data_IF_541268149407
#
_entry.id   IF_541268149407
#
_cell.length_a   1.000
_cell.length_b   1.000
_cell.length_c   1.000
_cell.angle_alpha   90.00
_cell.angle_beta   90.00
_cell.angle_gamma   90.00
#
_symmetry.space_group_name_H-M   'P 1'
#
loop_
_entity.id
_entity.type
_entity.pdbx_description
1 polymer ?
#
# COMPACT_ATOMS: atom_id res chain seq x y z
N UNK A 1 3.67 13.54 -6.27
CA UNK A 1 4.13 12.54 -7.14
C UNK A 1 4.35 11.22 -6.77
N UNK A 2 4.49 10.45 -5.62
CA UNK A 2 4.21 9.25 -5.11
C UNK A 2 2.95 8.63 -5.74
N UNK A 3 1.98 8.77 -5.82
CA UNK A 3 0.39 8.53 -6.03
C UNK A 3 0.70 8.22 -7.55
N UNK A 4 1.32 9.46 -8.25
CA UNK A 4 1.20 9.08 -9.70
C UNK A 4 1.75 8.34 -10.25
N UNK A 5 3.24 8.18 -9.64
CA UNK A 5 3.62 7.26 -10.15
C UNK A 5 3.29 5.79 -9.61
N UNK A 6 2.83 5.25 -8.76
CA UNK A 6 2.36 4.68 -8.71
C UNK A 6 0.59 4.25 -9.66
N UNK A 7 0.32 4.87 -9.55
CA UNK A 7 -1.38 5.14 -10.27
C UNK A 7 -0.72 4.62 -11.83
N UNK A 8 0.49 4.86 -12.24
CA UNK A 8 1.07 4.57 -13.61
C UNK A 8 1.77 3.26 -13.76
N UNK A 9 1.93 2.30 -12.38
CA UNK A 9 3.02 1.50 -12.64
C UNK A 9 2.39 0.24 -13.82
N UNK A 10 3.10 -0.22 -14.15
CA UNK A 10 1.81 -1.44 -14.92
C UNK A 10 1.54 -2.28 -14.11
N UNK A 11 2.21 -2.65 -13.03
CA UNK A 11 1.72 -3.80 -12.00
C UNK A 11 0.44 -3.44 -11.06
N UNK A 12 0.41 -1.68 -11.00
CA UNK A 12 -0.94 -1.36 -10.63
C UNK A 12 -1.79 -1.41 -11.62
N UNK A 13 -1.52 -1.01 -12.75
CA UNK A 13 -2.75 -1.21 -13.65
C UNK A 13 -3.12 -2.44 -14.39
N UNK A 14 -2.22 -3.44 -14.10
CA UNK A 14 -2.44 -4.97 -14.24
C UNK A 14 -3.47 -5.48 -13.12
N UNK A 15 -3.40 -5.35 -11.94
CA UNK A 15 -3.78 -5.82 -10.87
C UNK A 15 -5.08 -5.50 -10.73
N UNK A 16 -5.56 -4.03 -10.61
CA UNK A 16 -6.86 -3.49 -11.06
C UNK A 16 -7.20 -3.70 -12.12
N UNK A 17 -7.35 -4.28 -13.31
CA UNK A 17 -7.39 -4.39 -14.31
C UNK A 17 -7.77 -3.63 -15.24
N UNK A 18 -7.13 -2.05 -14.85
CA UNK A 18 -7.19 -0.39 -15.27
C UNK A 18 -6.75 -0.81 -16.59
N UNK A 19 -5.76 -1.63 -17.12
CA UNK A 19 -5.12 -2.00 -18.78
C UNK A 19 -6.30 -2.54 -19.82
N UNK A 20 -7.60 -2.99 -19.01
CA UNK A 20 -8.25 -3.39 -19.84
C UNK A 20 -9.52 -2.36 -20.07
N UNK A 21 -9.50 -1.34 -19.26
CA UNK A 21 -11.12 -0.43 -19.06
C UNK A 21 -10.84 0.61 -20.26
N UNK A 22 -12.10 0.42 -21.11
CA UNK A 22 -12.20 1.14 -22.11
C UNK A 22 -13.08 2.05 -22.06
N UNK A 23 -13.56 3.27 -22.56
CA UNK A 23 -14.76 4.09 -22.92
C UNK A 23 -15.81 3.45 -23.44
N UNK A 24 -17.08 3.72 -22.67
CA UNK A 24 -18.10 2.82 -23.26
C UNK A 24 -18.48 3.80 -24.67
N UNK A 25 -19.16 2.31 -25.53
CA UNK A 25 -19.09 2.85 -27.00
C UNK A 25 -17.63 2.59 -28.21
N UNK A 26 -16.48 3.14 -27.85
CA UNK A 26 -15.30 2.76 -28.39
C UNK A 26 -15.12 1.86 -28.92
N UNK A 27 -14.35 1.88 -30.19
CA UNK A 27 -13.89 0.78 -30.96
C UNK A 27 -12.99 -0.62 -30.22
N UNK A 28 -12.68 -0.67 -29.16
CA UNK A 28 -11.82 -1.67 -27.86
C UNK A 28 -13.18 -1.94 -27.65
N UNK A 29 -14.80 -1.56 -27.16
CA UNK A 29 -15.54 -2.04 -26.26
C UNK A 29 -16.58 -2.61 -27.19
N UNK A 30 -16.37 -2.32 -28.83
CA UNK A 30 -17.23 -3.12 -29.62
C UNK A 30 -17.62 -4.70 -29.98
N UNK A 31 -16.20 -5.07 -29.66
CA UNK A 31 -16.21 -6.37 -29.44
C UNK A 31 -16.89 -7.28 -28.22
N UNK A 32 -17.02 -6.87 -27.42
CA UNK A 32 -18.42 -7.13 -26.45
C UNK A 32 -17.33 -7.84 -25.05
N UNK A 33 -15.93 -7.78 -25.43
CA UNK A 33 -14.95 -8.25 -24.04
C UNK A 33 -14.47 -7.43 -23.35
N UNK A 34 -14.42 -6.03 -23.69
CA UNK A 34 -14.17 -4.64 -23.06
C UNK A 34 -14.82 -4.02 -22.55
N UNK A 35 -15.13 -3.36 -21.32
CA UNK A 35 -15.85 -2.14 -21.33
C UNK A 35 -15.35 -1.22 -20.44
N UNK A 36 -16.17 -0.17 -19.46
CA UNK A 36 -15.69 0.48 -18.40
C UNK A 36 -15.64 -0.39 -17.24
N UNK A 37 -14.26 -0.16 -16.55
CA UNK A 37 -13.74 -0.90 -15.54
C UNK A 37 -14.05 -0.12 -14.46
N UNK A 38 -14.78 -0.28 -13.06
CA UNK A 38 -14.68 1.07 -12.00
C UNK A 38 -13.73 0.61 -10.87
N UNK A 39 -13.13 -0.60 -10.96
CA UNK A 39 -11.92 -1.54 -9.74
C UNK A 39 -11.16 -0.58 -9.34
N UNK A 40 -10.20 0.04 -10.94
CA UNK A 40 -9.05 0.75 -9.96
C UNK A 40 -9.38 2.18 -9.88
N UNK A 41 -10.66 2.54 -9.82
CA UNK A 41 -10.86 4.03 -9.67
C UNK A 41 -11.44 4.17 -8.32
N UNK A 42 -12.41 2.40 -8.06
CA UNK A 42 -12.60 2.40 -6.44
C UNK A 42 -11.91 2.76 -5.55
N UNK A 43 -10.59 1.43 -6.01
CA UNK A 43 -9.48 1.05 -5.28
C UNK A 43 -9.12 2.53 -4.71
N UNK A 44 -8.18 2.93 -6.16
CA UNK A 44 -7.77 4.55 -5.85
C UNK A 44 -8.19 5.56 -5.23
N UNK A 45 -9.69 5.28 -4.96
CA UNK A 45 -10.59 6.48 -3.71
C UNK A 45 -10.56 5.91 -2.62
N UNK A 46 -10.63 4.54 -2.07
CA UNK A 46 -11.08 3.44 -1.40
C UNK A 46 -9.91 3.36 -0.31
N UNK A 47 -8.62 2.62 -1.06
CA UNK A 47 -7.44 2.88 -0.62
C UNK A 47 -6.17 3.35 -0.63
N UNK A 48 -6.19 4.36 -1.76
CA UNK A 48 -5.26 4.86 -2.20
C UNK A 48 -4.92 6.40 -2.03
N UNK A 49 -6.20 7.08 -1.62
CA UNK A 49 -6.81 8.12 -1.19
C UNK A 49 -7.98 8.33 -0.32
N UNK A 50 -8.84 8.77 -0.53
CA UNK A 50 -10.17 9.21 0.32
C UNK A 50 -10.45 8.46 1.68
N UNK A 51 -10.67 7.17 1.29
CA UNK A 51 -11.23 6.23 2.38
C UNK A 51 -12.09 5.60 1.87
N UNK A 52 -12.70 4.29 2.44
CA UNK A 52 -14.75 4.07 2.26
C UNK A 52 -15.23 4.98 2.54
N UNK A 53 -15.16 6.05 3.13
CA UNK A 53 -15.77 7.34 4.04
C UNK A 53 -15.46 8.63 3.92
N UNK A 54 -15.12 8.29 2.18
CA UNK A 54 -14.56 9.88 1.74
C UNK A 54 -15.18 10.84 1.23
N UNK A 55 -16.76 10.28 1.08
CA UNK A 55 -17.60 11.37 0.96
C UNK A 55 -18.09 11.16 -0.58
N UNK A 56 -17.31 10.43 -1.10
CA UNK A 56 -17.78 10.31 -2.87
C UNK A 56 -18.95 9.08 -3.16
N UNK A 57 -19.67 9.19 -3.88
CA UNK A 57 -20.34 8.63 -4.41
C UNK A 57 -20.60 7.48 -5.97
N UNK A 58 -20.89 6.33 -5.60
CA UNK A 58 -20.98 5.25 -6.77
C UNK A 58 -20.56 6.32 -8.20
N UNK A 59 -21.58 7.25 -8.23
CA UNK A 59 -21.16 8.33 -9.55
C UNK A 59 -19.82 8.93 -10.02
N UNK A 60 -19.26 9.44 -8.64
CA UNK A 60 -17.96 9.83 -8.55
C UNK A 60 -16.74 8.19 -9.09
N UNK A 61 -17.42 7.22 -8.34
CA UNK A 61 -16.70 6.67 -8.95
C UNK A 61 -16.21 5.70 -10.59
N UNK A 62 -17.88 5.92 -11.17
CA UNK A 62 -17.96 5.67 -12.31
C UNK A 62 -16.87 7.06 -13.00
N UNK A 63 -17.41 8.22 -13.16
CA UNK A 63 -17.00 9.56 -13.85
C UNK A 63 -15.49 9.03 -13.26
N UNK A 64 -14.96 9.14 -12.34
CA UNK A 64 -13.21 8.71 -12.56
C UNK A 64 -12.80 7.26 -13.12
N UNK A 65 -13.45 6.02 -13.35
CA UNK A 65 -13.27 5.66 -13.88
C UNK A 65 -13.08 5.74 -15.63
N UNK A 66 -14.27 6.14 -16.05
CA UNK A 66 -14.05 7.61 -17.59
C UNK A 66 -13.08 8.23 -17.27
N UNK A 67 -12.63 8.93 -16.60
CA UNK A 67 -10.99 10.14 -16.44
C UNK A 67 -10.37 8.92 -16.96
N UNK A 68 -10.22 7.88 -16.23
CA UNK A 68 -9.02 6.92 -16.50
C UNK A 68 -9.11 5.93 -17.69
N UNK A 69 -9.95 5.74 -18.71
CA UNK A 69 -10.16 5.29 -19.88
C UNK A 69 -8.84 5.81 -20.44
N UNK A 70 -8.47 5.08 -21.32
CA UNK A 70 -7.01 4.71 -22.16
C UNK A 70 -5.75 4.51 -21.42
N UNK A 71 -5.58 4.39 -19.56
CA UNK A 71 -4.39 3.93 -19.02
C UNK A 71 -4.02 2.33 -19.51
N UNK A 72 -2.77 2.33 -19.78
CA UNK A 72 -2.80 0.95 -20.33
C UNK A 72 -1.73 0.73 -20.28
N UNK A 73 -1.08 -0.72 -20.55
CA UNK A 73 0.19 -0.89 -20.46
C UNK A 73 0.76 -1.19 -21.94
N UNK A 74 2.08 -0.78 -22.57
CA UNK A 74 2.94 -1.08 -23.10
C UNK A 74 4.37 -1.79 -23.01
N UNK A 75 4.01 -3.16 -23.50
CA UNK A 75 5.12 -4.23 -23.08
C UNK A 75 6.42 -3.45 -23.78
N UNK A 76 6.63 -2.62 -24.99
CA UNK A 76 7.76 -2.69 -25.45
C UNK A 76 7.81 -1.31 -24.63
N UNK A 77 7.59 -0.28 -24.19
CA UNK A 77 8.00 0.61 -23.14
C UNK A 77 8.89 0.07 -22.26
N UNK A 78 9.94 1.61 -21.90
CA UNK A 78 11.07 1.28 -20.85
C UNK A 78 9.95 1.04 -18.98
N UNK A 79 9.62 1.88 -19.29
CA UNK A 79 8.31 2.53 -18.13
C UNK A 79 7.12 1.41 -18.47
N UNK A 80 6.56 1.21 -19.13
CA UNK A 80 5.54 0.07 -19.64
C UNK A 80 4.40 0.78 -19.72
N UNK A 81 4.03 2.07 -18.90
CA UNK A 81 3.08 3.23 -18.96
C UNK A 81 2.70 3.58 -20.49
N UNK A 82 1.38 3.31 -21.10
CA UNK A 82 0.75 4.18 -22.13
C UNK A 82 -0.32 4.75 -22.33
N UNK A 83 -0.91 6.03 -22.48
CA UNK A 83 -2.05 6.54 -23.24
C UNK A 83 -2.48 6.34 -24.33
N UNK A 84 -3.58 5.11 -24.81
CA UNK A 84 -4.84 5.02 -25.79
C UNK A 84 -5.21 6.00 -25.77
N UNK A 85 -5.24 7.20 -26.84
CA UNK A 85 -6.56 8.17 -26.97
C UNK A 85 -7.47 7.31 -27.58
N UNK A 86 -7.62 6.77 -28.22
CA UNK A 86 -8.70 6.47 -28.78
C UNK A 86 -9.60 4.87 -28.36
N UNK A 87 -9.18 4.71 -27.05
CA UNK A 87 -9.80 4.47 -25.88
C UNK A 87 -10.31 5.24 -24.85
N UNK A 88 -9.97 6.48 -24.86
CA UNK A 88 -10.49 7.23 -23.91
C UNK A 88 -12.22 7.82 -24.27
N UNK A 89 -12.42 8.23 -22.96
CA UNK A 89 -13.63 8.77 -23.13
C UNK A 89 -13.74 10.08 -22.92
N UNK A 90 -13.91 11.03 -23.83
CA UNK A 90 -13.63 12.26 -24.15
C UNK A 90 -14.81 13.04 -23.79
N UNK A 91 -15.98 12.21 -23.07
CA UNK A 91 -17.39 13.45 -22.76
C UNK A 91 -17.09 14.14 -21.51
N UNK A 92 -18.07 14.66 -21.41
CA UNK A 92 -17.82 15.56 -19.79
C UNK A 92 -18.15 14.30 -18.80
N UNK A 93 -17.07 14.86 -17.45
CA UNK A 93 -17.40 13.68 -16.20
C UNK A 93 -17.43 14.58 -14.99
N UNK A 94 -17.64 14.23 -14.11
CA UNK A 94 -17.64 15.18 -12.82
C UNK A 94 -17.37 14.13 -11.77
N UNK A 95 -16.00 14.17 -10.92
CA UNK A 95 -16.11 13.32 -9.42
C UNK A 95 -15.66 14.58 -8.95
N UNK A 96 -16.89 14.27 -7.63
CA UNK A 96 -16.96 14.98 -6.25
C UNK A 96 -17.07 16.06 -6.44
N UNK A 97 -18.02 17.01 -7.84
CA UNK A 97 -18.24 17.90 -7.35
C UNK A 97 -17.22 18.96 -8.83
N UNK A 98 -16.09 18.44 -8.95
CA UNK A 98 -14.89 18.67 -9.96
C UNK A 98 -14.90 18.36 -11.41
N UNK A 99 -15.25 19.04 -12.47
CA UNK A 99 -15.56 18.87 -13.97
C UNK A 99 -14.25 18.34 -14.35
N UNK A 100 -14.25 17.49 -15.53
CA UNK A 100 -13.00 16.85 -16.21
C UNK A 100 -13.80 16.77 -17.83
N UNK A 101 -12.96 17.12 -18.54
CA UNK A 101 -11.64 17.83 -18.89
C UNK A 101 -11.57 19.24 -18.24
N UNK A 102 -10.56 19.71 -17.36
CA UNK A 102 -10.74 20.77 -16.55
C UNK A 102 -10.07 21.76 -17.74
N UNK A 103 -11.14 22.59 -18.77
CA UNK A 103 -10.44 23.25 -19.54
C UNK A 103 -9.95 22.87 -20.80
N UNK A 104 -9.13 23.63 -21.73
CA UNK A 104 -8.60 23.02 -23.41
C UNK A 104 -7.00 22.31 -22.71
N UNK A 105 -6.65 22.26 -21.75
CA UNK A 105 -5.07 22.19 -21.30
C UNK A 105 -5.20 20.13 -20.74
N UNK A 106 -6.58 20.42 -19.81
CA UNK A 106 -6.71 18.89 -19.32
C UNK A 106 -7.39 17.92 -19.76
N UNK A 107 -7.39 17.60 -21.20
CA UNK A 107 -7.63 16.15 -22.08
C UNK A 107 -6.79 15.29 -22.15
N UNK A 108 -7.44 14.18 -22.43
CA UNK A 108 -6.85 13.30 -22.16
C UNK A 108 -5.52 12.69 -21.35
N UNK A 109 -4.97 12.15 -20.98
CA UNK A 109 -3.75 11.73 -20.28
C UNK A 109 -4.02 12.62 -18.82
N UNK A 110 -4.11 13.68 -19.48
CA UNK A 110 -3.55 15.05 -18.45
C UNK A 110 -5.22 15.02 -17.27
N UNK A 111 -6.35 14.86 -17.71
CA UNK A 111 -7.52 14.35 -17.21
C UNK A 111 -7.02 13.68 -15.60
N UNK A 112 -6.66 12.09 -16.32
CA UNK A 112 -6.49 11.35 -14.79
C UNK A 112 -5.60 12.04 -14.64
N UNK A 113 -3.63 12.62 -14.86
CA UNK A 113 -3.25 13.23 -13.89
C UNK A 113 -3.71 14.30 -12.94
N UNK A 114 -4.36 15.21 -13.40
CA UNK A 114 -5.14 16.03 -12.59
C UNK A 114 -6.23 15.66 -11.67
N UNK A 115 -6.88 14.55 -11.83
CA UNK A 115 -7.69 13.88 -10.69
C UNK A 115 -7.11 13.20 -9.75
N UNK A 116 -6.36 12.40 -9.97
CA UNK A 116 -5.04 11.75 -9.15
C UNK A 116 -4.43 12.72 -8.22
N UNK A 117 -3.86 13.93 -8.60
CA UNK A 117 -3.14 14.93 -8.15
C UNK A 117 -4.14 15.95 -7.07
N UNK A 118 -5.47 15.92 -7.29
CA UNK A 118 -6.56 16.71 -6.72
C UNK A 118 -7.23 15.81 -5.80
N UNK A 119 -7.59 14.29 -6.24
CA UNK A 119 -7.55 13.26 -4.93
C UNK A 119 -6.14 13.60 -3.94
N UNK A 120 -5.31 13.42 -3.88
CA UNK A 120 -4.09 13.29 -3.01
C UNK A 120 -4.18 14.39 -2.38
N UNK A 121 -4.35 15.47 -2.59
CA UNK A 121 -4.89 16.78 -1.83
C UNK A 121 -5.95 17.02 -1.33
N UNK A 122 -6.61 16.13 -1.03
CA UNK A 122 -8.33 16.41 -0.33
C UNK A 122 -8.09 16.04 1.10
N UNK A 123 -8.65 16.79 2.16
CA UNK A 123 -8.94 16.51 3.34
C UNK A 123 -8.51 15.14 4.23
N UNK A 124 -9.48 13.97 3.28
CA UNK A 124 -9.74 13.06 3.61
C UNK A 124 -8.69 12.21 3.24
N UNK A 125 -8.46 12.47 2.34
CA UNK A 125 -6.53 12.23 1.95
C UNK A 125 -5.50 12.19 3.19
N UNK A 126 -5.32 13.33 3.60
CA UNK A 126 -4.52 13.79 4.56
C UNK A 126 -5.12 12.89 6.18
N UNK A 127 -5.99 12.98 5.69
CA UNK A 127 -6.59 12.32 7.43
C UNK A 127 -6.36 10.45 7.49
N UNK A 128 -6.62 10.12 6.15
CA UNK A 128 -6.82 8.60 6.18
C UNK A 128 -5.34 8.08 5.96
N UNK A 129 -4.05 9.16 5.49
CA UNK A 129 -3.00 8.90 5.06
C UNK A 129 -1.94 9.09 7.04
N UNK A 130 -2.39 9.73 7.48
CA UNK A 130 -1.95 10.33 8.45
C UNK A 130 -2.37 9.23 9.51
N UNK A 131 -3.46 8.69 9.80
CA UNK A 131 -4.01 7.51 10.32
C UNK A 131 -3.07 6.23 10.12
N UNK A 132 -3.03 5.73 8.76
CA UNK A 132 -2.59 4.50 8.46
C UNK A 132 -0.78 4.72 9.06
N UNK A 133 -0.03 5.65 8.52
CA UNK A 133 1.32 6.04 8.77
C UNK A 133 1.06 6.10 10.66
N UNK A 134 0.29 6.34 11.25
CA UNK A 134 0.44 6.51 12.89
C UNK A 134 -0.23 4.50 13.13
N UNK A 135 -0.99 3.96 12.47
CA UNK A 135 -0.73 2.35 12.45
C UNK A 135 0.41 1.89 12.30
N UNK A 136 0.94 1.99 11.52
CA UNK A 136 2.19 1.85 11.07
C UNK A 136 3.25 1.70 11.89
N UNK A 137 3.19 2.94 12.62
CA UNK A 137 4.51 3.21 13.13
C UNK A 137 4.52 3.64 14.94
N UNK A 138 3.12 3.68 15.49
CA UNK A 138 2.58 4.40 16.88
C UNK A 138 2.05 2.57 17.41
N UNK A 139 0.53 2.67 16.91
CA UNK A 139 0.38 1.41 17.63
C UNK A 139 -1.18 1.22 16.71
N UNK A 140 -1.66 0.69 16.64
CA UNK A 140 -3.41 -0.45 16.45
C UNK A 140 -4.36 0.83 16.31
N UNK A 141 -4.56 1.07 17.60
CA UNK A 141 -5.35 2.61 17.67
C UNK A 141 -4.51 3.78 18.15
N UNK A 142 -3.94 4.49 17.30
CA UNK A 142 -3.30 5.73 17.22
C UNK A 142 -3.76 7.09 18.50
N UNK A 143 -3.42 7.31 19.45
CA UNK A 143 -3.44 8.82 19.49
C UNK A 143 -4.78 9.79 18.47
N UNK A 144 -6.18 10.21 18.79
CA UNK A 144 -6.14 11.33 17.85
C UNK A 144 -5.10 12.58 17.72
N UNK A 145 -4.61 12.91 18.40
CA UNK A 145 -3.79 13.91 18.34
C UNK A 145 -2.57 14.05 17.42
N UNK A 146 -1.78 12.70 17.67
CA UNK A 146 -1.00 12.30 16.84
C UNK A 146 -1.52 12.50 14.79
N UNK A 147 -2.89 12.09 14.84
CA UNK A 147 -3.25 11.83 13.60
C UNK A 147 -3.89 13.30 13.03
N UNK A 148 -3.87 13.98 14.46
CA UNK A 148 -5.09 15.60 13.55
C UNK A 148 -3.17 16.15 13.20
N UNK A 149 -1.94 16.04 14.28
CA UNK A 149 -1.00 17.02 13.76
C UNK A 149 -0.56 16.04 12.31
N UNK A 150 -0.31 14.89 12.21
CA UNK A 150 0.34 14.62 10.98
C UNK A 150 -0.73 14.99 9.61
N UNK A 151 -1.97 14.87 9.81
CA UNK A 151 -2.92 15.69 8.79
C UNK A 151 -2.76 17.20 8.31
N UNK A 152 -2.74 17.82 9.40
CA UNK A 152 -1.74 19.17 9.54
C UNK A 152 -1.03 19.51 8.39
N UNK A 153 -0.08 18.96 8.91
CA UNK A 153 1.77 18.95 8.19
C UNK A 153 1.55 18.36 6.87
N UNK A 154 0.28 17.61 6.92
CA UNK A 154 0.05 16.53 5.58
C UNK A 154 -0.21 17.97 4.21
N UNK A 155 -1.44 18.50 4.97
CA UNK A 155 -1.77 19.32 4.50
C UNK A 155 -0.78 21.07 3.84
N UNK A 156 -0.29 21.47 5.06
CA UNK A 156 0.44 22.78 5.03
C UNK A 156 1.49 22.37 3.96
N UNK A 157 2.36 21.08 3.88
CA UNK A 157 3.39 20.58 3.16
C UNK A 157 2.87 20.07 1.66
N UNK A 158 1.64 20.03 1.69
CA UNK A 158 0.61 19.47 0.18
C UNK A 158 1.49 18.40 0.11
N UNK A 159 1.65 17.20 0.97
CA UNK A 159 1.49 15.72 0.84
C UNK A 159 3.23 15.72 0.76
N UNK A 160 4.42 16.86 1.44
CA UNK A 160 5.39 16.36 1.65
C UNK A 160 5.36 15.19 2.42
N UNK A 161 6.31 13.72 2.43
CA UNK A 161 6.02 12.95 3.10
C UNK A 161 7.09 12.94 4.16
N UNK A 162 8.03 13.55 3.96
CA UNK A 162 9.08 13.74 5.04
C UNK A 162 9.03 14.54 5.99
N UNK A 163 8.38 15.65 6.14
CA UNK A 163 7.61 16.52 6.60
C UNK A 163 6.78 15.76 7.76
N UNK A 164 5.75 15.24 6.85
CA UNK A 164 4.91 14.05 7.87
C UNK A 164 5.27 13.10 9.09
N UNK A 165 6.44 12.54 7.82
CA UNK A 165 7.09 11.94 8.95
C UNK A 165 8.18 11.81 10.07
N UNK A 166 9.13 13.37 9.74
CA UNK A 166 9.79 14.00 10.74
C UNK A 166 8.15 14.35 11.84
N UNK A 167 7.38 14.96 11.76
CA UNK A 167 6.67 15.41 12.99
C UNK A 167 5.83 14.19 13.38
N UNK A 168 5.84 13.05 12.54
CA UNK A 168 5.39 11.95 13.41
C UNK A 168 6.61 11.31 14.59
N UNK A 169 7.74 11.39 14.09
CA UNK A 169 9.09 10.71 14.74
C UNK A 169 9.46 11.80 16.27
N UNK A 170 9.07 12.61 15.91
CA UNK A 170 8.89 14.17 16.70
C UNK A 170 8.60 14.18 17.67
N UNK A 171 7.31 13.37 17.51
CA UNK A 171 5.93 13.66 18.21
C UNK A 171 5.92 12.59 19.72
N UNK A 172 5.66 13.08 21.03
CA UNK A 172 5.72 12.05 21.98
C UNK A 172 5.17 11.03 22.20
N UNK A 173 3.78 11.10 21.20
CA UNK A 173 3.38 9.76 21.40
C UNK A 173 3.97 8.29 20.47
N UNK A 174 5.03 9.07 20.16
CA UNK A 174 5.92 7.92 18.98
C UNK A 174 6.94 7.25 19.98
N UNK A 175 7.30 7.74 20.83
CA UNK A 175 8.33 7.46 21.71
C UNK A 175 7.75 7.26 23.42
N UNK A 176 6.12 7.32 23.69
CA UNK A 176 5.60 6.42 24.58
C UNK A 176 5.58 4.86 24.67
N UNK A 177 5.97 4.34 25.65
CA UNK A 177 6.20 2.61 26.07
C UNK A 177 4.71 1.55 25.89
N UNK A 178 3.65 2.68 26.04
CA UNK A 178 2.41 2.28 25.68
C UNK A 178 1.78 2.19 24.66
N UNK A 179 2.38 2.73 23.35
CA UNK A 179 1.95 2.91 21.91
C UNK A 179 2.81 1.19 21.52
N UNK A 180 2.42 -0.03 21.45
CA UNK A 180 2.97 -1.08 20.94
C UNK A 180 2.53 -1.21 19.59
N UNK A 181 3.40 -2.25 19.09
CA UNK A 181 2.62 -2.85 17.80
C UNK A 181 3.32 -4.22 17.94
N UNK A 182 2.14 -4.60 17.60
CA UNK A 182 1.93 -6.52 17.46
C UNK A 182 2.68 -6.60 16.44
N UNK A 183 3.98 -7.36 16.13
CA UNK A 183 4.50 -7.98 14.94
C UNK A 183 3.66 -8.66 14.44
N UNK A 184 3.51 -9.26 13.26
CA UNK A 184 2.69 -9.73 12.19
C UNK A 184 3.20 -10.90 11.87
N UNK A 185 3.31 -11.61 11.46
CA UNK A 185 3.84 -13.34 10.85
C UNK A 185 5.67 -12.54 10.09
N UNK A 186 5.16 -12.11 9.07
CA UNK A 186 6.46 -11.62 8.33
C UNK A 186 6.96 -10.61 9.34
N UNK A 187 6.74 -9.42 9.73
CA UNK A 187 7.29 -8.98 10.89
C UNK A 187 8.03 -9.59 12.17
N UNK A 188 7.35 -10.76 12.72
CA UNK A 188 8.39 -11.90 13.30
C UNK A 188 9.78 -12.34 12.62
N UNK A 189 9.16 -12.88 11.30
CA UNK A 189 10.33 -13.73 10.79
C UNK A 189 11.51 -13.07 10.48
N UNK A 190 11.23 -11.80 9.92
CA UNK A 190 11.99 -10.73 9.51
C UNK A 190 13.11 -10.57 10.73
N UNK A 191 12.06 -10.35 12.07
CA UNK A 191 13.00 -9.96 13.31
C UNK A 191 14.14 -10.95 13.81
N UNK A 192 13.61 -11.81 13.91
CA UNK A 192 13.91 -13.72 14.26
C UNK A 192 15.12 -13.53 13.41
N UNK A 193 15.04 -13.67 11.61
CA UNK A 193 16.75 -13.49 11.33
C UNK A 193 17.56 -12.71 11.38
N UNK A 194 16.79 -11.51 11.78
CA UNK A 194 18.13 -10.41 11.69
C UNK A 194 18.93 -10.31 13.15
N UNK A 195 18.11 -11.02 13.97
CA UNK A 195 18.43 -11.07 15.69
C UNK A 195 19.71 -12.33 15.43
N UNK A 196 19.52 -13.63 14.70
CA UNK A 196 20.54 -14.31 14.47
C UNK A 196 21.46 -14.35 13.46
N UNK A 197 21.21 -13.44 12.27
CA UNK A 197 21.96 -12.87 11.25
C UNK A 197 23.37 -12.02 11.77
N UNK A 198 23.00 -11.04 13.12
CA UNK A 198 23.77 -10.35 13.48
C UNK A 198 23.86 -9.32 12.35
N UNK A 199 24.31 -7.85 13.07
CA UNK A 199 24.72 -6.27 12.46
C UNK A 199 25.72 -6.72 11.60
N UNK A 200 26.79 -7.60 11.23
CA UNK A 200 27.67 -7.35 11.18
C UNK A 200 28.03 -8.70 9.70
N UNK A 201 27.18 -9.62 9.48
CA UNK A 201 27.13 -10.79 8.62
C UNK A 201 27.23 -10.12 7.10
N UNK A 202 27.77 -9.38 6.24
CA UNK A 202 28.34 -9.76 4.94
C UNK A 202 28.53 -10.74 4.76
N UNK A 203 27.66 -11.75 3.69
CA UNK A 203 28.25 -12.73 3.35
C UNK A 203 27.56 -13.94 3.95
N UNK A 204 26.36 -14.46 4.31
CA UNK A 204 25.85 -15.81 4.50
C UNK A 204 26.07 -16.74 3.50
N UNK A 205 26.10 -18.06 3.62
CA UNK A 205 26.88 -19.18 2.32
C UNK A 205 25.37 -18.68 1.47
N UNK A 206 25.22 -19.19 0.42
CA UNK A 206 23.72 -19.20 -0.23
C UNK A 206 23.40 -20.15 0.23
N UNK A 207 23.49 -21.20 0.60
CA UNK A 207 22.99 -22.66 1.04
C UNK A 207 22.30 -22.42 2.56
N UNK A 208 23.06 -21.65 3.42
CA UNK A 208 22.62 -21.21 4.94
C UNK A 208 21.44 -20.11 4.80
N UNK A 209 21.56 -19.65 3.73
CA UNK A 209 20.39 -18.43 3.24
C UNK A 209 19.14 -19.10 2.71
N UNK A 210 19.26 -19.82 2.02
CA UNK A 210 18.26 -20.80 1.19
C UNK A 210 17.35 -21.87 2.30
N UNK A 211 17.81 -22.31 3.08
CA UNK A 211 17.17 -23.19 4.62
C UNK A 211 16.88 -21.96 5.19
N UNK A 212 17.44 -21.17 5.78
CA UNK A 212 16.37 -20.40 6.66
C UNK A 212 15.06 -19.38 5.67
N UNK A 213 15.37 -19.03 3.95
CA UNK A 213 13.80 -18.68 3.47
C UNK A 213 13.19 -19.98 3.02
N UNK A 214 13.72 -21.09 3.41
CA UNK A 214 12.43 -22.08 3.04
C UNK A 214 11.58 -22.14 4.43
N UNK A 215 12.47 -22.04 5.43
CA UNK A 215 11.72 -22.46 6.79
C UNK A 215 11.24 -20.90 6.83
N UNK A 216 11.25 -19.84 6.72
CA UNK A 216 10.46 -18.98 7.09
C UNK A 216 9.08 -18.78 5.86
N UNK A 217 9.22 -18.88 4.64
CA UNK A 217 7.94 -19.41 3.61
C UNK A 217 6.91 -19.68 4.20
N UNK A 218 7.57 -21.04 4.54
CA UNK A 218 6.73 -22.34 5.19
C UNK A 218 5.78 -21.53 6.82
N UNK A 219 6.89 -21.09 7.49
CA UNK A 219 6.34 -20.84 8.50
C UNK A 219 5.16 -19.34 8.49
N UNK A 220 5.59 -18.38 7.33
CA UNK A 220 4.40 -17.84 6.39
C UNK A 220 3.22 -18.27 6.12
N UNK A 221 3.10 -19.49 5.73
CA UNK A 221 2.09 -20.30 4.65
C UNK A 221 1.09 -20.57 6.39
N UNK A 222 2.03 -21.17 7.41
CA UNK A 222 1.22 -21.91 8.29
C UNK A 222 0.74 -20.62 9.49
N UNK A 223 1.63 -20.01 9.24
CA UNK A 223 0.96 -18.40 10.05
C UNK A 223 -0.41 -17.57 9.20
N UNK A 224 -0.69 -18.07 8.36
CA UNK A 224 -1.97 -17.24 7.62
C UNK A 224 -1.30 -16.09 6.63
N UNK A 225 -0.22 -15.60 6.71
CA UNK A 225 0.59 -14.40 5.97
C UNK A 225 1.73 -15.25 4.90
N UNK A 226 0.93 -16.24 3.52
CA UNK A 226 1.94 -16.40 3.04
C UNK A 226 2.28 -14.94 2.08
N UNK A 227 3.74 -15.36 1.37
CA UNK A 227 4.32 -14.47 0.52
C UNK A 227 3.30 -14.54 -0.84
N UNK A 228 3.04 -13.21 -1.10
CA UNK A 228 1.80 -12.71 -2.25
C UNK A 228 0.57 -13.79 -2.65
N UNK A 229 -0.03 -13.95 -1.44
CA UNK A 229 -1.24 -15.28 -0.35
C UNK A 229 -2.79 -14.01 -0.63
N UNK A 230 -2.46 -12.94 -0.47
CA UNK A 230 -3.55 -12.12 -0.28
C UNK A 230 -4.28 -11.68 -1.27
N UNK A 231 -5.25 -11.92 -1.35
CA UNK A 231 -6.33 -12.09 -2.88
C UNK A 231 -6.63 -10.44 -3.33
N UNK A 232 -7.18 -10.06 -2.03
CA UNK A 232 -7.94 -8.83 -2.18
C UNK A 232 -6.93 -7.22 -1.88
N UNK A 233 -7.55 -6.24 -2.41
CA UNK A 233 -6.48 -5.04 -2.32
C UNK A 233 -6.38 -4.22 -1.59
N UNK A 234 -7.14 -4.65 -0.27
CA UNK A 234 -6.92 -3.97 1.13
C UNK A 234 -5.22 -4.70 1.75
N UNK A 235 -4.59 -5.70 1.22
CA UNK A 235 -3.45 -6.44 1.92
C UNK A 235 -4.12 -7.22 2.98
N UNK A 236 -2.53 -7.35 4.05
CA UNK A 236 -2.71 -8.68 4.80
C UNK A 236 -3.26 -7.37 6.18
N UNK A 237 -3.56 -7.78 7.23
CA UNK A 237 -4.24 -6.61 8.67
C UNK A 237 -2.98 -6.90 9.48
N UNK A 238 -3.09 -5.65 9.76
CA UNK A 238 -1.93 -5.04 10.10
C UNK A 238 -2.14 -5.24 12.30
N UNK A 239 -3.53 -5.27 12.52
CA UNK A 239 -3.90 -5.60 13.92
C UNK A 239 -3.48 -6.36 14.34
N UNK A 240 -2.80 -6.20 15.97
CA UNK A 240 -2.85 -7.26 16.32
C UNK A 240 -3.57 -8.33 16.72
N UNK A 241 -5.48 -8.10 17.18
CA UNK A 241 -6.42 -9.26 16.80
C UNK A 241 -6.63 -9.90 16.12
N UNK A 242 -6.04 -9.77 14.80
CA UNK A 242 -6.27 -11.12 13.91
C UNK A 242 -4.88 -11.84 13.09
N UNK A 243 -3.64 -11.51 14.52
CA UNK A 243 -2.46 -12.32 14.67
C UNK A 243 -2.48 -13.00 15.97
N UNK A 244 -3.28 -12.70 16.99
CA UNK A 244 -2.98 -13.19 18.47
C UNK A 244 -3.76 -14.35 19.33
N UNK A 245 -3.96 -15.24 18.06
CA UNK A 245 -4.40 -16.86 18.23
C UNK A 245 -3.70 -17.40 19.29
N UNK A 246 -4.20 -17.97 19.71
CA UNK A 246 -3.32 -19.42 20.48
C UNK A 246 -2.28 -20.38 19.71
N UNK A 247 -2.87 -20.85 18.47
CA UNK A 247 -1.84 -21.71 17.60
C UNK A 247 -1.05 -20.85 17.34
N UNK A 248 -1.18 -19.51 17.08
CA UNK A 248 -0.74 -18.72 16.16
C UNK A 248 0.70 -17.84 16.84
N UNK A 249 0.72 -18.08 18.47
CA UNK A 249 1.41 -18.04 19.14
C UNK A 249 2.53 -19.61 19.17
N UNK A 250 2.05 -20.40 19.72
CA UNK A 250 2.84 -21.66 19.55
C UNK A 250 3.77 -21.76 18.42
N UNK A 251 3.11 -21.69 16.84
CA UNK A 251 3.84 -21.78 15.32
C UNK A 251 5.15 -20.65 15.90
N UNK A 252 5.20 -19.22 16.47
CA UNK A 252 5.88 -18.23 16.63
C UNK A 252 6.94 -18.94 17.35
N UNK A 253 6.98 -19.29 18.66
CA UNK A 253 7.92 -19.97 19.36
C UNK A 253 8.32 -21.53 18.40
N UNK A 254 7.61 -22.34 17.66
CA UNK A 254 8.30 -23.10 17.32
C UNK A 254 9.36 -22.41 16.20
N UNK A 255 8.62 -21.76 15.68
CA UNK A 255 9.92 -21.09 14.24
C UNK A 255 11.27 -20.38 14.63
N UNK A 256 11.06 -19.81 16.02
CA UNK A 256 11.52 -19.16 16.52
C UNK A 256 12.91 -20.10 17.05
N UNK A 257 12.67 -21.22 17.56
CA UNK A 257 13.40 -21.87 17.85
C UNK A 257 14.18 -22.98 17.16
N UNK A 258 13.17 -22.78 15.63
CA UNK A 258 14.00 -23.63 14.68
C UNK A 258 15.03 -23.14 13.99
N UNK A 259 14.74 -21.67 13.74
CA UNK A 259 15.86 -20.39 13.71
C UNK A 259 17.36 -20.17 14.36
N UNK A 260 17.06 -20.72 15.67
CA UNK A 260 17.97 -20.63 16.68
C UNK A 260 18.66 -21.69 16.69
N UNK A 261 18.19 -22.94 15.94
CA UNK A 261 19.22 -24.13 16.14
C UNK A 261 19.72 -24.23 14.86
N UNK A 262 19.36 -23.35 13.77
CA UNK A 262 20.47 -23.36 12.84
C UNK A 262 21.38 -22.05 12.78
N UNK A 263 20.93 -21.13 13.97
CA UNK A 263 22.14 -20.14 14.15
C UNK A 263 23.68 -20.42 14.23
N UNK A 264 23.60 -21.78 15.55
CA UNK A 264 24.94 -22.26 15.87
C UNK A 264 25.19 -21.17 17.14
N UNK A 265 26.49 -20.99 17.06
CA UNK A 265 26.56 -19.95 18.59
C UNK A 265 25.74 -18.96 18.25
N UNK A 266 25.22 -18.74 19.62
CA UNK A 266 24.44 -17.48 19.63
C UNK A 266 24.92 -16.32 20.74
N UNK A 267 25.91 -16.39 21.59
CA UNK A 267 26.35 -15.75 22.23
C UNK A 267 26.37 -14.50 21.76
N UNK A 268 25.74 -13.72 20.85
CA UNK A 268 25.67 -12.68 20.90
C UNK A 268 24.48 -11.91 21.37
N UNK A 269 23.53 -12.86 21.44
CA UNK A 269 22.16 -12.71 22.15
C UNK A 269 22.55 -12.67 23.74
N UNK A 270 23.65 -12.65 24.43
CA UNK A 270 23.95 -12.49 25.84
C UNK A 270 23.53 -11.48 26.49
N UNK A 271 24.40 -10.22 25.95
CA UNK A 271 23.74 -8.99 26.30
C UNK A 271 22.48 -8.79 26.77
N UNK A 272 21.18 -9.31 24.99
CA UNK A 272 19.97 -8.68 25.58
C UNK A 272 19.06 -10.03 26.36
N UNK A 273 19.46 -10.83 27.10
CA UNK A 273 19.26 -12.11 27.72
C UNK A 273 18.79 -12.12 29.46
N UNK A 274 20.11 -10.88 29.47
CA UNK A 274 19.95 -10.57 30.91
C UNK A 274 19.11 -9.77 31.70
N UNK A 275 18.85 -8.61 31.03
CA UNK A 275 17.33 -7.73 31.51
C UNK A 275 16.61 -8.57 31.18
#
# INVERSE_FOLDING_TARGET
>A
DLLLASARHPAMLHYLDQAQSVAPGSRGGQGGNRGLNENYARELMELHTLGVQGGYSQADVRDLARVLTGWTIDPNDTDGFRFATRLHDTGDKRVMGRRYPDGLFGTGEREGEQAIRWLARQPQTAQRISLRLAQFFVSDTPPLAVVARLSQTFLASQGDMRAVLRTLFESPEFWQPENRLFKTPMDFACSALAAVQGAERTGMPAEADRRHLVLTAGFLAQAGQPIHGWQTPDGYKTDAATWLAPEALTRRADYALAVARQAGDMGFLQPYLSE
#
